data_IF_846634025912
#
_entry.id   IF_846634025912
#
_cell.length_a   1.000
_cell.length_b   1.000
_cell.length_c   1.000
_cell.angle_alpha   90.00
_cell.angle_beta   90.00
_cell.angle_gamma   90.00
#
_symmetry.space_group_name_H-M   'P 1'
#
loop_
_entity.id
_entity.type
_entity.pdbx_description
1 polymer ?
#
# COMPACT_ATOMS: atom_id res chain seq x y z
N UNK A 1 2.11 0.18 15.74
CA UNK A 1 0.82 -0.34 14.48
C UNK A 1 0.79 -1.62 14.71
N UNK A 2 -0.42 -2.01 15.15
CA UNK A 2 -0.59 -3.41 14.32
C UNK A 2 -0.75 -3.76 13.14
N UNK A 3 -0.76 -4.94 12.88
CA UNK A 3 -1.19 -5.64 11.06
C UNK A 3 -2.68 -4.93 10.66
N UNK A 4 -3.55 -5.19 11.46
CA UNK A 4 -5.19 -4.39 11.43
C UNK A 4 -5.07 -2.88 11.25
N UNK A 5 -4.19 -1.95 12.12
CA UNK A 5 -4.39 -0.37 11.92
C UNK A 5 -3.59 -0.28 10.89
N UNK A 6 -2.60 -1.10 10.58
CA UNK A 6 -1.89 -0.94 8.82
C UNK A 6 -2.50 -0.86 7.75
N UNK A 7 -3.25 -2.19 7.69
CA UNK A 7 -4.81 -2.65 6.76
C UNK A 7 -5.28 -1.54 6.76
N UNK A 8 -6.43 -0.66 7.98
CA UNK A 8 -7.12 -0.55 8.08
C UNK A 8 -6.58 1.45 7.21
N UNK A 9 -5.13 1.44 7.65
CA UNK A 9 -4.91 2.84 6.95
C UNK A 9 -4.91 2.97 5.20
N UNK A 10 -3.91 1.95 5.09
CA UNK A 10 -3.91 1.51 3.31
C UNK A 10 -5.43 1.23 3.27
N UNK A 11 -6.43 0.58 4.02
CA UNK A 11 -7.85 0.84 2.87
C UNK A 11 -8.40 2.24 3.04
N UNK A 12 -8.03 2.78 4.27
CA UNK A 12 -8.53 4.38 4.01
C UNK A 12 -7.60 5.27 2.79
N UNK A 13 -6.52 5.12 2.84
CA UNK A 13 -5.45 5.65 1.67
C UNK A 13 -6.34 5.08 -0.02
N UNK A 14 -6.73 4.06 0.08
CA UNK A 14 -6.96 3.24 -1.24
C UNK A 14 -8.15 3.82 -1.27
N UNK A 15 -9.78 4.16 -0.72
CA UNK A 15 -10.49 4.64 -0.96
C UNK A 15 -10.43 6.06 -1.15
N UNK A 16 -9.52 7.13 -0.26
CA UNK A 16 -9.79 8.16 0.06
C UNK A 16 -9.23 8.84 -1.73
N UNK A 17 -7.56 8.44 -1.86
CA UNK A 17 -6.55 8.50 -3.05
C UNK A 17 -6.98 7.91 -4.20
N UNK A 18 -7.35 6.80 -4.00
CA UNK A 18 -7.43 5.91 -5.32
C UNK A 18 -9.42 5.94 -5.95
N UNK A 19 -10.43 6.00 -4.95
CA UNK A 19 -11.96 5.75 -4.87
C UNK A 19 -11.39 4.29 -4.94
N UNK A 20 -11.20 3.20 -4.20
CA UNK A 20 -11.03 1.81 -4.34
C UNK A 20 -11.67 1.61 -3.23
N UNK A 21 -12.99 0.44 -3.45
CA UNK A 21 -13.83 0.11 -1.91
C UNK A 21 -12.41 -0.73 -1.09
N UNK A 22 -12.37 -0.59 -0.25
CA UNK A 22 -11.70 -1.24 1.27
C UNK A 22 -12.46 -2.93 1.11
N UNK A 23 -13.21 -3.06 0.32
CA UNK A 23 -13.96 -4.83 0.38
C UNK A 23 -12.74 -5.07 -1.19
N UNK A 24 -12.49 -4.49 -1.77
CA UNK A 24 -11.90 -4.95 -3.17
C UNK A 24 -9.86 -5.01 -2.74
N UNK A 25 -9.49 -4.26 -1.79
CA UNK A 25 -8.31 -4.33 -0.91
C UNK A 25 -8.16 -5.38 -0.50
N UNK A 26 -7.79 -6.48 -0.76
CA UNK A 26 -7.34 -7.75 0.20
C UNK A 26 -6.11 -8.07 -0.11
N UNK A 27 -5.21 -8.85 1.02
CA UNK A 27 -3.81 -8.94 0.96
C UNK A 27 -3.84 -9.79 -0.75
N UNK A 28 -4.30 -10.80 -1.29
CA UNK A 28 -4.22 -10.95 -2.43
C UNK A 28 -4.77 -10.49 -3.66
N UNK A 29 -5.13 -9.30 -3.50
CA UNK A 29 -5.77 -7.99 -4.63
C UNK A 29 -4.30 -7.66 -5.15
N UNK A 30 -4.48 -8.01 -6.99
CA UNK A 30 -3.60 -7.16 -7.67
C UNK A 30 -3.52 -5.68 -7.72
N UNK A 31 -2.76 -4.90 -7.44
CA UNK A 31 -2.94 -3.66 -7.16
C UNK A 31 -3.10 -3.25 -8.60
N UNK A 32 -2.45 -3.22 -10.21
CA UNK A 32 -2.76 -3.06 -11.38
C UNK A 32 -3.58 -3.83 -12.03
N UNK A 33 -4.05 -5.39 -12.08
CA UNK A 33 -4.53 -5.80 -12.78
C UNK A 33 -6.24 -6.10 -11.86
N UNK A 34 -6.34 -5.82 -10.75
CA UNK A 34 -7.75 -5.93 -9.74
C UNK A 34 -8.07 -4.43 -9.68
N UNK A 35 -7.17 -3.55 -9.08
CA UNK A 35 -7.37 -2.56 -8.59
C UNK A 35 -7.38 -1.29 -9.51
N UNK A 36 -6.80 -2.14 -10.73
CA UNK A 36 -6.68 -0.59 -11.89
C UNK A 36 -5.54 0.42 -11.32
N UNK A 37 -4.67 -0.26 -10.75
CA UNK A 37 -3.72 1.14 -10.65
C UNK A 37 -2.92 1.67 -11.89
N UNK A 38 -2.38 2.95 -12.10
CA UNK A 38 -2.12 3.41 -12.97
C UNK A 38 -0.14 3.01 -12.24
N UNK A 39 1.28 3.45 -12.99
CA UNK A 39 2.70 3.12 -12.43
C UNK A 39 2.65 4.06 -12.06
N UNK A 40 1.04 5.74 -12.27
CA UNK A 40 1.37 6.93 -10.91
C UNK A 40 0.90 6.86 -10.02
N UNK A 41 -0.21 6.21 -10.09
CA UNK A 41 -0.94 5.82 -8.37
C UNK A 41 -0.12 4.80 -7.13
N UNK A 42 0.79 3.99 -8.42
CA UNK A 42 1.72 3.34 -7.40
C UNK A 42 2.93 4.41 -7.12
N UNK A 43 3.44 5.17 -7.39
CA UNK A 43 4.26 6.04 -7.12
C UNK A 43 3.58 7.20 -6.11
N UNK A 44 2.21 7.48 -6.15
CA UNK A 44 1.75 8.20 -5.36
C UNK A 44 1.03 7.34 -3.96
N UNK A 45 0.83 6.28 -3.92
CA UNK A 45 0.82 5.04 -2.79
C UNK A 45 2.21 5.55 -2.03
N UNK A 46 3.61 5.10 -2.80
CA UNK A 46 4.65 4.65 -2.33
C UNK A 46 4.79 6.05 -1.56
N UNK A 47 4.79 7.18 -1.86
CA UNK A 47 5.22 9.03 -1.28
C UNK A 47 3.94 8.58 0.01
N UNK A 48 2.25 8.32 0.17
CA UNK A 48 1.54 8.80 1.39
C UNK A 48 1.82 7.64 2.47
N UNK A 49 2.68 6.04 1.62
CA UNK A 49 2.96 5.56 2.99
C UNK A 49 4.17 5.57 3.50
N UNK A 50 5.31 6.12 2.82
CA UNK A 50 6.25 6.58 3.79
C UNK A 50 6.31 8.06 4.27
N UNK A 51 5.51 8.85 4.14
CA UNK A 51 5.01 10.00 5.08
C UNK A 51 4.10 9.39 6.10
N UNK A 52 3.01 8.48 6.27
CA UNK A 52 2.39 7.62 7.10
C UNK A 52 3.34 6.87 8.05
N UNK A 53 3.95 6.24 7.66
CA UNK A 53 4.95 5.44 8.38
C UNK A 53 6.49 6.36 8.66
N UNK A 54 6.54 7.82 8.32
CA UNK A 54 7.70 8.21 8.43
C UNK A 54 9.21 7.42 7.85
N UNK A 55 8.44 6.60 7.29
CA UNK A 55 9.98 5.39 7.16
C UNK A 55 10.10 5.85 5.72
N UNK A 56 11.32 5.56 4.69
CA UNK A 56 11.89 5.80 3.72
C UNK A 56 11.48 4.33 3.04
N UNK A 57 10.96 4.17 2.47
CA UNK A 57 10.32 3.10 1.41
C UNK A 57 11.43 3.21 0.28
N UNK A 58 11.74 2.05 0.02
CA UNK A 58 13.10 2.28 -1.24
C UNK A 58 12.27 1.69 -2.48
N UNK A 59 12.21 2.46 -3.67
CA UNK A 59 11.76 2.47 -5.02
C UNK A 59 12.52 1.40 -5.25
N UNK A 60 13.38 0.40 -4.80
CA UNK A 60 13.16 -1.32 -5.68
C UNK A 60 12.34 -2.04 -4.43
N UNK A 61 12.16 -2.02 -3.21
CA UNK A 61 10.70 -2.55 -2.47
C UNK A 61 9.37 -2.35 -3.26
N UNK A 62 9.58 -1.46 -2.91
CA UNK A 62 7.88 -0.33 -4.19
C UNK A 62 7.95 -1.41 -5.40
N UNK A 63 9.47 -1.19 -6.61
CA UNK A 63 9.28 -2.30 -7.68
C UNK A 63 8.74 -3.44 -7.78
N UNK A 64 8.70 -4.16 -6.51
CA UNK A 64 8.87 -5.52 -6.78
C UNK A 64 7.20 -5.65 -6.27
N UNK A 65 6.89 -5.26 -5.43
CA UNK A 65 5.55 -4.98 -4.99
C UNK A 65 4.22 -4.79 -6.46
N UNK A 66 3.86 -6.45 -5.96
CA UNK A 66 2.43 -6.40 -7.00
C UNK A 66 0.87 -6.74 -6.59
N UNK A 67 0.87 -6.66 -4.95
CA UNK A 67 -0.24 -6.93 -4.40
C UNK A 67 -0.35 -5.90 -3.14
N UNK A 68 -1.56 -5.96 -3.02
CA UNK A 68 -1.80 -5.06 -1.40
C UNK A 68 -0.85 -5.76 -0.28
N UNK A 69 -0.89 -7.16 -0.37
CA UNK A 69 -0.18 -8.14 0.51
C UNK A 69 1.28 -7.61 0.56
N UNK A 70 2.05 -7.43 -0.55
CA UNK A 70 3.01 -6.49 -0.40
C UNK A 70 3.37 -5.41 -0.15
N UNK A 71 2.04 -4.25 -0.37
CA UNK A 71 2.46 -3.04 0.41
C UNK A 71 2.21 -3.23 1.70
N UNK A 72 1.49 -3.78 2.55
CA UNK A 72 1.09 -4.29 3.95
C UNK A 72 2.36 -5.26 4.36
N UNK A 73 3.14 -5.89 4.12
CA UNK A 73 4.18 -6.62 4.27
C UNK A 73 5.43 -5.56 4.27
N UNK A 74 5.87 -4.68 3.40
CA UNK A 74 6.97 -3.57 3.42
C UNK A 74 6.44 -2.52 4.29
N UNK A 75 5.49 -2.08 4.82
CA UNK A 75 4.83 -0.96 5.65
C UNK A 75 4.77 -1.82 7.02
N UNK A 76 4.41 -2.89 7.41
CA UNK A 76 4.79 -3.74 8.40
C UNK A 76 6.35 -3.87 9.11
N UNK A 77 7.28 -4.56 7.76
CA UNK A 77 8.50 -4.48 7.92
C UNK A 77 9.48 -3.00 8.79
N UNK A 78 8.84 -2.04 8.01
CA UNK A 78 9.37 -0.81 8.52
C UNK A 78 9.05 -0.02 9.85
N UNK A 79 7.67 -0.83 9.99
CA UNK A 79 7.34 -0.10 11.24
C UNK A 79 7.68 -1.03 12.31
N UNK A 80 8.16 -2.52 12.15
CA UNK A 80 8.43 -3.40 13.51
C UNK A 80 10.30 -3.32 13.06
N UNK A 81 10.74 -2.40 12.75
CA UNK A 81 12.10 -1.91 12.68
C UNK A 81 12.77 -0.65 13.06
#
# INVERSE_FOLDING_TARGET
MTETEILERIRSIFQENFAIEPARVTPEAHLFEELDLDSIDAVDLAIKLQEMTGRRIKPEEFKSVRTVGDVIGAVQALLAA
#
